data_IF_519078506484
#
_entry.id   IF_519078506484
#
_cell.length_a   1.000
_cell.length_b   1.000
_cell.length_c   1.000
_cell.angle_alpha   90.00
_cell.angle_beta   90.00
_cell.angle_gamma   90.00
#
_symmetry.space_group_name_H-M   'P 1'
#
loop_
_entity.id
_entity.type
_entity.pdbx_description
1 polymer ?
#
# COMPACT_ATOMS: atom_id res chain seq x y z
N UNK A 1 17.25 -13.39 9.83
CA UNK A 1 17.49 -11.78 10.74
C UNK A 1 16.42 -12.16 11.93
N UNK A 2 17.26 -11.55 12.89
CA UNK A 2 16.88 -11.60 14.26
C UNK A 2 15.54 -11.09 14.71
N UNK A 3 14.34 -11.45 15.22
CA UNK A 3 12.91 -10.76 14.97
C UNK A 3 13.18 -10.20 16.68
N UNK A 4 12.76 -9.19 17.03
CA UNK A 4 12.90 -8.38 18.35
C UNK A 4 11.58 -8.19 18.98
N UNK A 5 10.78 -8.89 19.87
CA UNK A 5 9.50 -8.19 20.59
C UNK A 5 9.53 -7.31 20.70
N UNK A 6 9.10 -6.27 20.77
CA UNK A 6 7.89 -5.21 21.10
C UNK A 6 6.84 -5.52 21.80
N UNK A 7 6.44 -4.92 23.54
CA UNK A 7 5.56 -4.97 24.06
C UNK A 7 5.01 -4.10 24.25
N UNK A 8 3.35 -3.18 24.05
CA UNK A 8 2.81 -2.22 24.31
C UNK A 8 1.70 -2.22 24.98
N UNK A 9 1.54 -1.71 25.83
CA UNK A 9 -0.38 -1.39 26.13
C UNK A 9 -1.03 -0.53 25.17
N UNK A 10 -2.28 -1.12 25.24
CA UNK A 10 -3.36 -0.79 24.31
C UNK A 10 -4.63 -0.91 24.87
N UNK A 11 -5.81 -0.04 24.83
CA UNK A 11 -7.24 -0.54 25.18
C UNK A 11 -7.36 -2.02 24.11
N UNK A 12 -8.71 -2.66 25.34
CA UNK A 12 -9.43 -3.54 24.47
C UNK A 12 -10.09 -3.61 23.63
N UNK A 13 -10.36 -2.92 22.94
CA UNK A 13 -11.20 -2.33 21.61
C UNK A 13 -10.27 -2.61 20.59
N UNK A 14 -8.92 -1.79 20.91
CA UNK A 14 -7.98 -1.96 19.80
C UNK A 14 -7.37 -3.42 20.01
N UNK A 15 -7.00 -3.85 21.08
CA UNK A 15 -6.69 -5.12 21.00
C UNK A 15 -7.70 -6.23 19.89
N UNK A 16 -8.95 -5.97 20.44
CA UNK A 16 -10.10 -6.48 20.11
C UNK A 16 -9.55 -6.72 17.91
N UNK A 17 -9.55 -5.50 17.92
CA UNK A 17 -9.50 -4.62 16.61
C UNK A 17 -8.42 -5.84 15.82
N UNK A 18 -6.92 -5.99 16.66
CA UNK A 18 -6.30 -6.45 16.16
C UNK A 18 -6.46 -8.28 15.71
N UNK A 19 -6.71 -8.62 16.77
CA UNK A 19 -7.10 -10.01 16.90
C UNK A 19 -8.35 -10.27 15.84
N UNK A 20 -9.24 -9.16 15.32
CA UNK A 20 -9.50 -9.80 14.08
C UNK A 20 -9.40 -9.58 12.37
N UNK A 21 -8.78 -8.30 12.60
CA UNK A 21 -7.73 -8.35 11.65
C UNK A 21 -6.64 -9.52 11.00
N UNK A 22 -6.24 -9.59 12.22
CA UNK A 22 -5.67 -11.08 12.38
C UNK A 22 -6.00 -12.38 11.95
N UNK A 23 -7.08 -12.45 12.22
CA UNK A 23 -8.07 -13.58 11.36
C UNK A 23 -8.41 -13.32 10.35
N UNK A 24 -8.86 -12.35 9.87
CA UNK A 24 -8.98 -12.39 8.29
C UNK A 24 -8.49 -12.07 7.38
N UNK A 25 -6.93 -11.70 7.69
CA UNK A 25 -5.33 -12.07 7.08
C UNK A 25 -4.85 -13.24 7.15
N UNK A 26 -5.83 -14.22 7.96
CA UNK A 26 -4.56 -15.26 8.48
C UNK A 26 -3.39 -15.07 9.11
N UNK A 27 -2.68 -14.19 9.60
CA UNK A 27 -1.57 -13.57 9.86
C UNK A 27 -2.08 -13.58 11.26
N UNK A 28 -0.80 -13.85 11.77
CA UNK A 28 -0.50 -13.82 13.63
C UNK A 28 -0.98 -12.61 14.00
N UNK A 29 -1.41 -12.11 15.00
CA UNK A 29 -1.92 -10.78 15.79
C UNK A 29 -0.50 -9.79 16.04
N UNK A 30 0.69 -10.36 16.99
CA UNK A 30 2.28 -10.02 16.16
C UNK A 30 2.11 -9.46 15.33
N UNK A 31 2.09 -10.12 13.69
CA UNK A 31 2.76 -9.59 12.57
C UNK A 31 1.32 -8.30 12.12
N UNK A 32 0.41 -8.55 12.58
CA UNK A 32 -0.71 -7.13 12.47
C UNK A 32 -0.04 -5.94 13.15
N UNK A 33 0.01 -6.61 14.74
CA UNK A 33 0.49 -5.27 15.46
C UNK A 33 2.14 -4.41 15.06
N UNK A 34 3.26 -6.05 14.48
CA UNK A 34 4.39 -5.10 14.16
C UNK A 34 3.90 -4.21 12.44
N UNK A 35 3.17 -4.52 12.26
CA UNK A 35 3.07 -3.81 10.56
C UNK A 35 2.14 -2.02 10.81
N UNK A 36 1.72 -2.51 11.62
CA UNK A 36 0.81 -0.73 12.31
C UNK A 36 2.02 -0.36 12.76
N UNK A 37 2.79 -0.86 14.35
CA UNK A 37 4.01 -0.17 14.45
C UNK A 37 5.60 0.29 13.55
N UNK A 38 5.49 -0.35 12.37
CA UNK A 38 6.35 0.40 10.86
C UNK A 38 6.23 1.08 10.70
N UNK A 39 4.57 1.31 10.71
CA UNK A 39 3.69 2.41 9.94
C UNK A 39 4.05 3.63 10.65
N UNK A 40 3.42 3.65 11.83
CA UNK A 40 3.74 4.80 12.56
C UNK A 40 5.15 5.38 12.98
N UNK A 41 5.82 4.55 13.03
CA UNK A 41 7.43 5.01 13.26
C UNK A 41 8.00 5.41 11.83
N UNK A 42 7.60 4.68 10.59
CA UNK A 42 7.64 5.61 9.32
C UNK A 42 7.01 6.84 8.72
N UNK A 43 6.51 7.61 9.59
CA UNK A 43 5.50 8.79 9.95
C UNK A 43 7.04 9.95 10.05
N UNK A 44 7.28 10.60 8.87
CA UNK A 44 7.57 12.45 9.69
C UNK A 44 6.90 12.78 11.32
N UNK A 45 7.80 12.99 11.89
CA UNK A 45 6.89 13.37 13.28
C UNK A 45 6.40 14.77 13.07
N UNK A 46 6.25 15.44 11.82
CA UNK A 46 4.81 16.59 11.74
C UNK A 46 3.59 15.68 11.38
N UNK A 47 4.08 14.22 10.85
CA UNK A 47 2.64 13.67 10.52
C UNK A 47 2.24 13.13 11.44
N UNK A 48 2.91 12.64 12.79
CA UNK A 48 2.59 11.67 13.49
C UNK A 48 1.57 13.24 14.87
N UNK A 49 2.48 14.47 14.82
CA UNK A 49 2.14 15.41 15.73
C UNK A 49 0.58 15.67 15.51
N UNK A 50 0.55 16.35 13.89
CA UNK A 50 -1.37 16.28 13.08
C UNK A 50 -2.09 15.18 13.63
N UNK A 51 -1.67 13.88 13.68
CA UNK A 51 -2.42 12.40 13.86
C UNK A 51 -3.04 12.67 15.24
N UNK A 52 -2.26 12.82 16.28
CA UNK A 52 -2.04 13.17 17.70
C UNK A 52 -3.66 14.58 18.00
N UNK A 53 -2.86 15.75 16.87
CA UNK A 53 -3.80 17.14 17.31
C UNK A 53 -5.24 16.60 17.21
N UNK A 54 -5.30 15.71 15.78
CA UNK A 54 -6.34 15.54 15.32
C UNK A 54 -7.50 14.39 16.66
N UNK A 55 -6.82 13.65 16.90
CA UNK A 55 -7.30 12.96 17.72
C UNK A 55 -7.75 13.40 19.29
N UNK A 56 -7.03 14.26 19.56
CA UNK A 56 -7.30 15.42 20.81
C UNK A 56 -8.42 16.65 20.42
N UNK A 57 -8.08 17.25 19.78
CA UNK A 57 -9.44 18.20 19.61
C UNK A 57 -10.41 18.11 18.29
N UNK A 58 -10.09 17.32 17.09
CA UNK A 58 -10.71 16.84 16.51
C UNK A 58 -12.60 16.14 17.05
N UNK A 59 -13.15 15.87 16.42
CA UNK A 59 -14.70 14.61 16.02
C UNK A 59 -14.54 13.35 15.81
N UNK A 60 -15.34 12.59 16.11
CA UNK A 60 -15.33 11.31 14.93
C UNK A 60 -15.46 11.52 13.18
N UNK A 61 -16.04 12.41 13.01
CA UNK A 61 -16.15 12.47 11.57
C UNK A 61 -14.75 13.28 10.74
N UNK A 62 -13.45 14.17 11.59
CA UNK A 62 -12.45 14.63 11.12
C UNK A 62 -11.25 13.88 11.17
N UNK A 63 -12.04 12.85 12.30
CA UNK A 63 -10.73 11.19 12.08
C UNK A 63 -11.46 10.20 10.97
N UNK A 64 -13.03 10.08 10.47
CA UNK A 64 -13.56 9.69 9.53
C UNK A 64 -12.12 10.20 7.87
N UNK A 65 -13.03 11.53 8.57
CA UNK A 65 -12.20 12.22 7.18
C UNK A 65 -10.76 11.72 6.86
N UNK A 66 -9.92 11.78 8.07
CA UNK A 66 -8.30 11.16 7.85
C UNK A 66 -8.23 9.79 7.39
N UNK A 67 -9.26 9.04 7.89
CA UNK A 67 -9.07 7.65 7.28
C UNK A 67 -8.98 7.73 6.12
N UNK A 68 -9.97 8.07 5.72
CA UNK A 68 -10.34 8.12 4.34
C UNK A 68 -9.24 8.69 3.08
N UNK A 69 -8.56 9.85 3.81
CA UNK A 69 -7.40 10.01 3.29
C UNK A 69 -6.20 9.37 2.99
N UNK A 70 -6.00 8.95 4.54
CA UNK A 70 -5.16 7.59 4.55
C UNK A 70 -5.38 6.39 3.70
N UNK A 71 -6.57 6.35 3.55
CA UNK A 71 -6.98 5.26 2.63
C UNK A 71 -6.71 5.20 1.33
N UNK A 72 -6.76 6.14 0.53
CA UNK A 72 -6.98 6.74 -0.65
C UNK A 72 -5.67 7.29 -1.24
N UNK A 73 -4.61 7.45 -0.38
CA UNK A 73 -3.23 7.38 -0.41
C UNK A 73 -2.56 6.16 -1.36
N UNK A 74 -2.80 5.31 -0.01
CA UNK A 74 -2.18 4.07 -0.79
C UNK A 74 -2.79 3.00 -1.71
N UNK A 75 -3.89 3.50 -1.54
CA UNK A 75 -4.50 2.65 -3.10
C UNK A 75 -4.15 3.21 -4.41
N UNK A 76 -3.78 4.63 -4.65
CA UNK A 76 -3.24 5.46 -5.67
C UNK A 76 -1.55 5.29 -5.55
N UNK A 77 -0.97 5.01 -4.35
CA UNK A 77 0.43 4.26 -4.59
C UNK A 77 0.49 2.93 -5.39
N UNK A 78 -0.55 2.23 -4.83
CA UNK A 78 -0.53 0.70 -5.16
C UNK A 78 -0.38 1.28 -6.60
N UNK A 79 -1.85 1.64 -7.02
CA UNK A 79 -1.63 2.09 -8.75
C UNK A 79 -0.41 2.10 -9.58
N UNK A 80 0.17 2.86 -9.03
CA UNK A 80 1.22 3.97 -9.50
C UNK A 80 2.10 3.05 -9.94
N UNK A 81 2.31 2.25 -8.88
CA UNK A 81 3.56 0.98 -8.31
C UNK A 81 3.25 -0.14 -9.28
N UNK A 82 1.87 -0.94 -9.75
CA UNK A 82 1.38 -2.02 -10.73
C UNK A 82 1.72 -1.54 -11.96
N UNK A 83 1.33 0.02 -12.34
CA UNK A 83 1.30 0.07 -13.69
C UNK A 83 2.74 0.32 -14.21
N UNK A 84 3.74 0.85 -13.16
CA UNK A 84 5.12 0.88 -13.36
C UNK A 84 5.49 -0.23 -13.98
N UNK A 85 5.16 -1.35 -13.36
CA UNK A 85 5.62 -2.73 -13.36
C UNK A 85 5.19 -2.60 -14.82
N UNK A 86 4.03 -2.97 -14.63
CA UNK A 86 3.15 -3.05 -16.23
C UNK A 86 4.08 -2.78 -17.64
N UNK A 87 4.52 -1.51 -17.59
CA UNK A 87 5.23 -0.62 -18.65
C UNK A 87 6.41 -1.35 -18.71
N UNK A 88 7.49 -1.27 -17.22
CA UNK A 88 9.00 -2.21 -17.71
C UNK A 88 8.63 -3.32 -18.23
N UNK A 89 7.52 -4.28 -17.79
CA UNK A 89 7.05 -5.49 -18.71
C UNK A 89 7.06 -5.83 -20.11
N UNK A 90 6.00 -4.51 -20.20
CA UNK A 90 5.44 -4.24 -21.13
C UNK A 90 6.66 -4.26 -22.65
N UNK A 91 7.88 -4.57 -22.25
CA UNK A 91 9.07 -4.06 -23.12
C UNK A 91 8.72 -3.14 -24.42
N UNK A 92 7.98 -1.57 -24.14
CA UNK A 92 8.18 -0.34 -25.13
C UNK A 92 8.85 0.05 -25.85
N UNK A 93 10.23 -0.55 -25.28
CA UNK A 93 11.89 -0.10 -25.62
C UNK A 93 11.69 -1.17 -27.18
N UNK A 94 10.93 -2.29 -27.25
CA UNK A 94 10.79 -2.90 -28.60
C UNK A 94 9.91 -2.27 -29.27
N UNK A 95 9.05 -1.48 -29.04
CA UNK A 95 7.89 -0.49 -30.14
C UNK A 95 8.49 0.39 -30.58
N UNK A 96 9.55 1.07 -29.70
CA UNK A 96 10.06 2.88 -30.55
C UNK A 96 11.09 2.23 -31.40
N UNK A 97 11.29 0.57 -31.70
CA UNK A 97 12.39 0.52 -33.01
C UNK A 97 11.32 0.30 -34.31
N UNK A 98 10.38 -0.06 -33.97
CA UNK A 98 9.42 0.19 -35.13
C UNK A 98 9.08 1.18 -36.27
N UNK A 99 9.52 1.50 -36.89
CA UNK A 99 9.19 2.95 -37.71
C UNK A 99 8.39 2.88 -38.86
N UNK A 100 7.80 1.40 -39.28
CA UNK A 100 6.85 1.25 -40.45
C UNK A 100 5.82 0.87 -39.87
N UNK A 101 4.60 0.82 -40.47
CA UNK A 101 3.19 0.08 -41.05
C UNK A 101 3.49 -1.39 -40.50
N UNK A 102 4.28 -2.08 -41.32
CA UNK A 102 4.45 -3.51 -41.61
C UNK A 102 4.90 -4.27 -39.89
N UNK A 103 5.75 -3.29 -39.36
CA UNK A 103 6.89 -3.26 -38.45
C UNK A 103 6.00 -3.65 -37.22
N UNK A 104 5.00 -2.93 -37.14
CA UNK A 104 4.11 -2.53 -35.75
C UNK A 104 3.04 -3.96 -36.23
N UNK A 105 2.46 -4.23 -37.57
CA UNK A 105 1.92 -5.24 -38.04
C UNK A 105 2.05 -6.45 -37.05
N UNK A 106 3.60 -6.79 -37.47
CA UNK A 106 4.78 -8.24 -37.55
C UNK A 106 4.94 -8.23 -35.41
N UNK A 107 4.46 -7.61 -34.95
CA UNK A 107 5.11 -7.38 -33.87
C UNK A 107 3.70 -7.58 -32.91
N UNK A 108 3.03 -7.03 -33.46
CA UNK A 108 1.18 -7.39 -32.46
C UNK A 108 1.00 -8.43 -33.05
N UNK A 109 1.16 -9.48 -34.24
CA UNK A 109 0.85 -10.72 -34.83
C UNK A 109 1.72 -11.68 -33.96
N UNK A 110 2.74 -11.64 -33.31
CA UNK A 110 3.64 -12.27 -32.53
C UNK A 110 3.74 -12.32 -31.45
N UNK A 111 2.75 -11.29 -30.69
CA UNK A 111 2.70 -10.94 -29.19
C UNK A 111 1.66 -11.54 -28.89
N UNK A 112 0.32 -11.74 -29.92
CA UNK A 112 -1.15 -12.67 -29.54
C UNK A 112 -0.37 -14.08 -30.48
N UNK A 113 0.60 -14.63 -31.05
CA UNK A 113 0.31 -16.00 -31.19
C UNK A 113 0.89 -16.91 -29.87
N UNK A 114 1.65 -16.31 -28.66
CA UNK A 114 1.94 -16.58 -27.49
C UNK A 114 0.87 -16.72 -26.55
N UNK A 115 -0.53 -16.32 -26.57
CA UNK A 115 -1.86 -16.55 -25.86
C UNK A 115 -2.11 -17.92 -26.58
#
# INVERSE_FOLDING_TARGET
MAFKTISAYTDSETACRVAYIAKLEHRPPAQIAGMALKLFVGLPTEARAALWQIEALGNEADLEEVMREITRTPLHAQYKVAHRQVIEQMQVEKLEQLETEDEILSAAVTLTRHD
#
